data_IF_112277642767
#
_entry.id   IF_112277642767
#
_cell.length_a   1.000
_cell.length_b   1.000
_cell.length_c   1.000
_cell.angle_alpha   90.00
_cell.angle_beta   90.00
_cell.angle_gamma   90.00
#
_symmetry.space_group_name_H-M   'P 1'
#
loop_
_entity.id
_entity.type
_entity.pdbx_description
1 polymer ?
#
# COMPACT_ATOMS: atom_id res chain seq x y z
N UNK A 1 -41.22 24.89 53.49
CA UNK A 1 -41.99 24.20 52.48
C UNK A 1 -41.04 24.65 50.85
N UNK A 2 -40.17 25.50 50.89
CA UNK A 2 -39.59 26.35 49.65
C UNK A 2 -37.81 25.57 49.60
N UNK A 3 -37.58 24.81 50.54
CA UNK A 3 -36.17 24.56 51.23
C UNK A 3 -36.18 22.66 50.57
N UNK A 4 -36.93 22.18 50.50
CA UNK A 4 -37.19 20.42 50.17
C UNK A 4 -37.03 20.68 48.68
N UNK A 5 -37.60 21.42 47.87
CA UNK A 5 -37.66 21.03 46.37
C UNK A 5 -36.65 21.84 45.60
N UNK A 6 -35.55 22.42 46.52
CA UNK A 6 -34.30 22.73 45.91
C UNK A 6 -33.09 21.08 46.13
N UNK A 7 -33.25 20.54 46.85
CA UNK A 7 -32.92 19.20 47.73
C UNK A 7 -32.81 17.87 46.71
N UNK A 8 -34.34 18.04 45.74
CA UNK A 8 -34.79 17.20 44.79
C UNK A 8 -34.54 17.10 43.14
N UNK A 9 -33.86 18.49 42.67
CA UNK A 9 -33.26 19.12 41.97
C UNK A 9 -31.36 18.58 41.55
N UNK A 10 -31.20 18.27 42.00
CA UNK A 10 -29.22 18.23 42.58
C UNK A 10 -29.45 16.31 42.15
N UNK A 11 -30.39 15.50 42.86
CA UNK A 11 -29.67 14.00 42.45
C UNK A 11 -30.36 13.72 41.25
N UNK A 12 -30.19 14.28 39.90
CA UNK A 12 -30.75 13.94 38.72
C UNK A 12 -29.26 14.45 38.02
N UNK A 13 -28.03 13.98 38.45
CA UNK A 13 -26.85 14.00 38.50
C UNK A 13 -26.62 12.86 36.77
N UNK A 14 -27.07 13.64 35.98
CA UNK A 14 -26.47 12.61 34.90
C UNK A 14 -25.58 11.80 34.74
N UNK A 15 -25.46 10.41 35.19
CA UNK A 15 -25.00 9.21 34.90
C UNK A 15 -25.04 8.71 33.67
N UNK A 16 -24.59 10.10 32.62
CA UNK A 16 -24.38 9.55 31.05
C UNK A 16 -23.18 8.84 31.24
N UNK A 17 -24.15 7.78 31.34
CA UNK A 17 -22.78 6.28 30.83
C UNK A 17 -23.21 6.50 29.58
N UNK A 18 -21.79 7.09 29.06
CA UNK A 18 -21.36 6.99 27.62
C UNK A 18 -21.39 5.17 27.61
N UNK A 19 -22.36 4.40 27.65
CA UNK A 19 -22.34 3.16 26.82
C UNK A 19 -21.70 3.31 25.96
N UNK A 20 -19.87 2.81 26.62
CA UNK A 20 -18.96 2.83 25.42
C UNK A 20 -19.46 1.39 24.31
N UNK A 21 -19.99 1.78 23.34
CA UNK A 21 -20.00 1.21 22.34
C UNK A 21 -19.28 0.21 21.73
N UNK A 22 -19.49 -0.74 22.27
CA UNK A 22 -18.11 -2.13 21.97
C UNK A 22 -17.96 -2.43 20.86
N UNK A 23 -16.56 -1.64 20.32
CA UNK A 23 -16.54 -1.60 18.89
C UNK A 23 -15.76 -3.44 18.95
N UNK A 24 -17.11 -3.83 17.28
CA UNK A 24 -16.20 -4.83 17.01
C UNK A 24 -14.76 -5.14 16.77
N UNK A 25 -14.47 -6.20 17.36
CA UNK A 25 -13.06 -6.42 17.00
C UNK A 25 -12.92 -7.58 16.19
N UNK A 26 -11.51 -7.31 15.40
CA UNK A 26 -11.41 -8.54 14.10
C UNK A 26 -10.18 -9.17 14.29
N UNK A 27 -10.23 -10.09 14.64
CA UNK A 27 -8.97 -10.92 14.91
C UNK A 27 -8.33 -10.95 13.47
N UNK A 28 -7.22 -10.72 13.04
CA UNK A 28 -6.45 -11.61 12.26
C UNK A 28 -5.79 -12.59 12.35
N UNK A 29 -5.73 -13.12 11.05
CA UNK A 29 -5.04 -14.56 11.36
C UNK A 29 -4.35 -14.84 10.14
N UNK A 30 -2.96 -15.38 9.50
CA UNK A 30 -2.38 -16.28 8.50
C UNK A 30 -3.70 -16.64 7.97
N UNK A 31 -4.64 -17.83 8.13
CA UNK A 31 -5.61 -18.65 7.82
C UNK A 31 -7.20 -17.71 7.38
N UNK A 32 -6.81 -16.45 8.03
CA UNK A 32 -8.53 -15.90 7.66
C UNK A 32 -8.04 -14.48 7.05
N UNK A 33 -6.79 -14.20 6.24
CA UNK A 33 -6.48 -12.62 6.09
C UNK A 33 -5.40 -12.33 4.96
N UNK A 34 -6.46 -12.14 3.69
CA UNK A 34 -5.19 -11.41 3.00
C UNK A 34 -5.11 -9.86 2.63
N UNK A 35 -3.63 -9.92 2.05
CA UNK A 35 -3.53 -8.61 2.55
C UNK A 35 -3.25 -7.45 1.17
N UNK A 36 -3.74 -6.80 0.95
CA UNK A 36 -3.43 -5.60 0.03
C UNK A 36 -2.94 -4.39 -0.18
N UNK A 37 -1.51 -3.81 0.06
CA UNK A 37 -0.65 -3.23 0.51
C UNK A 37 -0.03 -2.61 -0.57
N UNK A 38 -0.04 -2.45 -1.59
CA UNK A 38 0.29 -2.01 -2.80
C UNK A 38 -0.67 -1.72 -3.98
N UNK A 39 -0.03 -1.08 -5.03
CA UNK A 39 -1.33 -0.76 -6.36
C UNK A 39 -1.46 -1.72 -6.92
N UNK A 40 -2.85 -1.80 -8.17
CA UNK A 40 -3.63 -2.54 -8.48
C UNK A 40 -2.59 -2.85 -9.68
N UNK A 41 -1.96 -3.88 -9.94
CA UNK A 41 -1.21 -3.93 -11.41
C UNK A 41 -1.73 -5.69 -11.30
N UNK A 42 -1.17 -6.22 -12.77
CA UNK A 42 -1.36 -7.68 -12.56
C UNK A 42 -0.70 -8.06 -12.16
N UNK A 43 0.35 -8.07 -11.37
CA UNK A 43 0.94 -8.71 -10.78
C UNK A 43 0.95 -8.69 -8.91
N UNK A 44 0.22 -7.31 -8.79
CA UNK A 44 0.37 -7.49 -6.90
C UNK A 44 -1.49 -8.26 -7.56
N UNK A 45 -2.58 -8.49 -8.21
CA UNK A 45 -3.56 -9.06 -8.14
C UNK A 45 -3.19 -10.66 -8.57
N UNK A 46 -2.49 -10.91 -9.29
CA UNK A 46 -2.24 -12.38 -9.47
C UNK A 46 -1.69 -13.14 -8.59
N UNK A 47 -0.73 -12.35 -7.91
CA UNK A 47 -0.25 -13.03 -6.13
C UNK A 47 -1.36 -13.11 -5.13
N UNK A 48 -2.54 -12.00 -5.61
CA UNK A 48 -3.26 -12.11 -4.00
C UNK A 48 -4.89 -13.19 -4.77
N UNK A 49 -4.89 -13.18 -6.06
CA UNK A 49 -5.61 -14.82 -6.61
C UNK A 49 -5.23 -15.56 -5.89
N UNK A 50 -3.59 -15.85 -6.50
CA UNK A 50 -3.12 -17.24 -5.67
C UNK A 50 -3.01 -17.35 -4.10
N UNK A 51 -2.90 -16.44 -3.26
CA UNK A 51 -3.30 -16.44 -2.18
C UNK A 51 -5.00 -16.77 -1.56
N UNK A 52 -5.39 -16.30 -1.83
CA UNK A 52 -6.74 -16.48 -2.25
C UNK A 52 -7.60 -17.62 -2.58
N UNK A 53 -6.96 -18.19 -3.51
CA UNK A 53 -7.58 -19.73 -4.30
C UNK A 53 -6.85 -20.97 -2.60
N UNK A 54 -5.71 -20.41 -2.09
CA UNK A 54 -5.25 -21.47 -1.20
C UNK A 54 -6.20 -21.61 0.06
N UNK A 55 -6.47 -20.08 0.67
CA UNK A 55 -7.62 -19.85 1.54
C UNK A 55 -8.67 -20.43 1.30
N UNK A 56 -9.32 -20.64 0.24
CA UNK A 56 -10.56 -20.78 -0.11
C UNK A 56 -10.80 -22.55 -0.24
N UNK A 57 -9.56 -23.17 -0.49
CA UNK A 57 -9.07 -24.63 -0.52
C UNK A 57 -9.19 -25.57 0.77
N UNK A 58 -8.90 -24.52 1.73
CA UNK A 58 -9.31 -25.22 3.08
C UNK A 58 -10.74 -25.21 3.44
N UNK A 59 -11.57 -26.24 3.47
CA UNK A 59 -12.83 -25.72 3.62
C UNK A 59 -13.70 -26.19 5.10
N UNK A 60 -12.00 -26.46 6.15
CA UNK A 60 -13.01 -26.52 7.14
C UNK A 60 -12.93 -25.55 7.97
N UNK A 61 -12.61 -24.25 7.07
CA UNK A 61 -13.11 -23.12 8.11
C UNK A 61 -14.38 -22.38 7.76
N UNK A 62 -15.25 -22.34 7.63
CA UNK A 62 -16.56 -21.83 7.23
C UNK A 62 -16.67 -20.06 7.82
N UNK A 63 -15.47 -19.76 7.76
CA UNK A 63 -14.89 -18.20 8.43
C UNK A 63 -14.79 -17.63 7.21
N UNK A 64 -15.08 -15.66 7.61
CA UNK A 64 -14.92 -15.10 6.21
C UNK A 64 -13.65 -15.17 6.13
N UNK A 65 -13.49 -14.35 4.86
CA UNK A 65 -11.85 -13.99 4.59
C UNK A 65 -11.54 -12.48 4.77
N UNK A 66 -10.93 -12.14 5.61
CA UNK A 66 -10.32 -10.68 5.45
C UNK A 66 -9.95 -10.01 4.58
N UNK A 67 -9.80 -9.05 3.86
CA UNK A 67 -9.34 -8.41 3.05
C UNK A 67 -9.00 -7.10 3.05
N UNK A 68 -7.48 -7.25 4.09
CA UNK A 68 -6.74 -6.14 4.50
C UNK A 68 -6.35 -4.85 3.45
N UNK A 69 -7.05 -4.03 3.26
CA UNK A 69 -6.50 -2.75 2.17
C UNK A 69 -5.76 -2.18 3.11
N UNK A 70 -4.64 -1.00 2.44
CA UNK A 70 -3.49 -0.41 2.22
C UNK A 70 -3.29 0.04 1.03
N UNK A 71 -4.30 0.23 -0.12
CA UNK A 71 -3.80 0.53 -1.02
C UNK A 71 -4.57 1.99 -2.01
N UNK A 72 -3.20 2.74 -2.98
CA UNK A 72 -3.64 3.79 -3.54
C UNK A 72 -4.50 3.58 -4.55
N UNK A 73 -4.89 2.61 -4.73
CA UNK A 73 -5.51 2.17 -6.70
C UNK A 73 -4.76 1.50 -7.37
N UNK A 74 -5.64 1.81 -8.49
CA UNK A 74 -4.39 1.47 -9.77
C UNK A 74 -5.19 0.53 -10.90
N UNK A 75 -5.01 -0.01 -11.73
CA UNK A 75 -5.49 -0.46 -12.66
C UNK A 75 -6.82 -1.03 -12.43
N UNK A 76 -8.19 -0.21 -13.37
CA UNK A 76 -9.04 -0.55 -13.15
C UNK A 76 -9.18 -2.04 -13.68
N UNK A 77 -8.77 -2.58 -14.92
CA UNK A 77 -9.20 -3.20 -15.28
C UNK A 77 -8.43 -4.47 -14.77
N UNK A 78 -7.58 -4.30 -13.65
CA UNK A 78 -6.36 -5.61 -12.80
C UNK A 78 -7.74 -5.70 -11.34
N UNK A 79 -7.90 -4.60 -10.96
CA UNK A 79 -9.20 -4.44 -10.12
C UNK A 79 -10.66 -5.21 -10.22
N UNK A 80 -10.59 -5.01 -11.27
CA UNK A 80 -12.61 -5.56 -11.77
C UNK A 80 -12.03 -7.00 -11.77
N UNK A 81 -10.98 -7.86 -12.67
CA UNK A 81 -10.46 -9.17 -12.51
C UNK A 81 -10.51 -10.09 -11.30
N UNK A 82 -10.00 -8.67 -10.26
CA UNK A 82 -10.06 -8.91 -8.60
C UNK A 82 -11.38 -9.21 -7.89
N UNK A 83 -12.34 -8.36 -8.18
CA UNK A 83 -13.52 -8.65 -7.96
C UNK A 83 -14.53 -9.64 -8.00
N UNK A 84 -14.28 -9.91 -9.60
CA UNK A 84 -14.74 -11.11 -9.77
C UNK A 84 -14.32 -12.26 -9.76
N UNK A 85 -13.15 -12.80 -9.33
CA UNK A 85 -12.43 -13.81 -8.83
C UNK A 85 -12.70 -14.02 -7.40
N UNK A 86 -12.83 -12.92 -6.74
CA UNK A 86 -13.18 -12.87 -5.08
C UNK A 86 -14.78 -13.07 -5.01
N UNK A 87 -15.43 -12.75 -5.74
CA UNK A 87 -17.01 -13.16 -5.91
C UNK A 87 -17.40 -14.29 -6.32
N UNK A 88 -16.44 -14.73 -7.08
CA UNK A 88 -16.54 -16.33 -7.34
C UNK A 88 -16.22 -17.44 -6.03
N UNK A 89 -15.63 -16.75 -5.22
CA UNK A 89 -14.98 -17.86 -4.05
C UNK A 89 -16.43 -18.33 -2.76
N UNK A 90 -15.92 -19.75 -2.70
CA UNK A 90 -16.85 -20.59 -1.68
C UNK A 90 -17.07 -19.69 -0.35
N UNK A 91 -15.75 -18.86 0.15
CA UNK A 91 -15.71 -17.87 1.46
C UNK A 91 -16.27 -17.14 1.36
N UNK A 92 -17.25 -16.35 2.33
CA UNK A 92 -17.45 -14.94 1.98
C UNK A 92 -16.15 -13.81 2.31
N UNK A 93 -15.74 -12.46 1.12
CA UNK A 93 -14.86 -11.99 1.33
C UNK A 93 -15.06 -10.62 1.88
N UNK A 94 -14.89 -10.38 3.01
CA UNK A 94 -14.95 -8.97 3.69
C UNK A 94 -13.45 -7.82 3.73
N UNK A 95 -13.85 -6.57 3.51
CA UNK A 95 -12.94 -5.71 3.74
C UNK A 95 -12.37 -5.13 4.88
N UNK A 96 -11.33 -4.87 5.07
CA UNK A 96 -10.87 -4.11 6.87
C UNK A 96 -10.04 -3.30 5.86
N UNK A 97 -10.72 -2.14 6.33
CA UNK A 97 -9.68 -0.71 5.44
C UNK A 97 -9.13 0.03 6.42
N UNK A 98 -7.74 0.43 6.81
CA UNK A 98 -6.41 1.22 6.83
C UNK A 98 -6.76 2.28 5.88
N UNK A 99 -6.37 2.27 4.56
CA UNK A 99 -6.32 3.04 3.35
C UNK A 99 -6.89 2.72 2.36
N UNK A 100 -7.81 2.92 1.63
CA UNK A 100 -8.07 2.41 0.34
C UNK A 100 -8.58 3.63 -0.67
N UNK A 101 -8.15 3.71 -1.56
CA UNK A 101 -8.16 4.81 -2.34
C UNK A 101 -8.54 4.53 -4.53
N UNK A 102 -8.99 5.00 -4.95
CA UNK A 102 -9.20 5.35 -5.91
C UNK A 102 -10.27 3.35 -6.58
N UNK A 103 -9.63 2.96 -7.29
CA UNK A 103 -10.03 1.36 -7.80
C UNK A 103 -9.90 0.53 -6.13
N UNK A 104 -9.52 0.67 -5.30
CA UNK A 104 -9.35 0.34 -3.83
C UNK A 104 -10.76 0.72 -3.50
N UNK A 105 -10.77 2.10 -3.11
CA UNK A 105 -12.58 2.00 -3.08
C UNK A 105 -13.56 1.53 -3.94
N UNK A 106 -13.33 1.28 -4.76
CA UNK A 106 -14.62 0.47 -5.57
C UNK A 106 -14.46 -1.23 -5.74
N UNK A 107 -13.39 -1.63 -4.96
CA UNK A 107 -13.13 -3.09 -4.39
C UNK A 107 -14.09 -3.05 -3.39
N UNK A 108 -13.93 -2.13 -2.62
CA UNK A 108 -14.56 -1.98 -1.07
C UNK A 108 -16.11 -2.19 -1.71
N UNK A 109 -16.13 -1.63 -2.51
CA UNK A 109 -17.63 -1.28 -2.52
C UNK A 109 -18.30 -2.87 -3.52
N UNK A 110 -17.54 -3.77 -3.88
CA UNK A 110 -18.28 -4.87 -4.43
C UNK A 110 -17.83 -5.92 -3.91
N UNK A 111 -17.75 -5.68 -2.59
CA UNK A 111 -17.35 -7.31 -1.74
C UNK A 111 -17.96 -7.40 -0.69
N UNK A 112 -18.04 -8.38 0.21
CA UNK A 112 -19.24 -8.44 1.81
C UNK A 112 -19.09 -7.48 2.47
N UNK A 113 -19.06 -7.67 3.83
CA UNK A 113 -18.90 -6.66 4.65
C UNK A 113 -17.44 -5.59 4.46
N UNK A 114 -18.15 -4.19 5.02
CA UNK A 114 -17.25 -3.42 4.48
C UNK A 114 -16.43 -2.30 5.72
N UNK A 115 -15.82 -3.17 5.88
CA UNK A 115 -15.15 -2.74 7.55
C UNK A 115 -14.07 -1.86 7.60
N UNK A 116 -13.93 -0.87 8.47
CA UNK A 116 -13.11 0.39 8.17
C UNK A 116 -12.75 0.53 9.95
N UNK A 117 -11.27 1.13 9.78
CA UNK A 117 -10.78 1.43 11.02
C UNK A 117 -11.06 2.88 11.54
N UNK A 118 -11.04 3.24 12.60
CA UNK A 118 -11.58 4.26 13.11
C UNK A 118 -10.95 5.81 12.46
N UNK A 119 -9.59 5.45 12.15
CA UNK A 119 -8.62 6.26 11.13
C UNK A 119 -8.52 5.61 9.66
N UNK A 120 -9.09 4.70 9.49
CA UNK A 120 -9.21 4.28 7.90
C UNK A 120 -9.88 5.85 7.28
N UNK A 121 -8.99 5.43 5.79
CA UNK A 121 -9.65 6.28 4.79
C UNK A 121 -10.38 5.84 3.80
N UNK A 122 -11.32 6.21 3.04
CA UNK A 122 -11.11 5.90 1.85
C UNK A 122 -11.71 7.02 0.57
N UNK A 123 -11.12 6.91 -0.03
CA UNK A 123 -10.95 8.13 -1.16
C UNK A 123 -11.76 7.66 -2.60
N UNK A 124 -12.76 8.15 -3.29
CA UNK A 124 -13.00 8.40 -4.16
C UNK A 124 -13.01 9.61 -5.37
N UNK A 125 -12.00 9.28 -6.59
CA UNK A 125 -12.46 10.19 -7.44
C UNK A 125 -12.87 9.89 -9.08
N UNK A 126 -12.50 10.78 -10.00
CA UNK A 126 -12.63 10.67 -11.55
C UNK A 126 -11.82 9.23 -11.79
N UNK A 127 -12.10 8.34 -12.90
CA UNK A 127 -11.41 7.59 -13.17
C UNK A 127 -10.41 8.53 -14.69
N UNK A 128 -9.43 8.28 -14.38
CA UNK A 128 -8.88 8.85 -15.83
C UNK A 128 -7.81 7.77 -16.36
N UNK A 129 -7.67 7.64 -17.69
CA UNK A 129 -6.95 6.97 -18.85
C UNK A 129 -7.19 7.65 -20.20
N UNK A 130 -6.45 6.89 -20.94
CA UNK A 130 -6.50 6.99 -22.29
C UNK A 130 -6.14 5.89 -23.53
N UNK A 131 -6.26 6.01 -24.17
CA UNK A 131 -7.12 5.25 -25.49
C UNK A 131 -5.71 5.48 -26.37
N UNK A 132 -5.20 3.81 -27.02
CA UNK A 132 -4.20 4.47 -28.18
C UNK A 132 -5.47 3.63 -29.48
N UNK A 133 -5.48 3.75 -30.62
CA UNK A 133 -5.79 3.43 -31.42
C UNK A 133 -5.99 4.18 -32.91
N UNK A 134 -6.02 3.70 -34.14
CA UNK A 134 -6.10 4.09 -35.15
C UNK A 134 -6.90 5.15 -35.69
N UNK A 135 -7.23 6.31 -36.23
CA UNK A 135 -7.85 6.77 -36.93
C UNK A 135 -8.67 6.37 -38.30
N UNK A 136 -9.41 5.86 -38.50
CA UNK A 136 -10.25 5.30 -40.14
C UNK A 136 -10.81 4.99 -40.09
N UNK A 137 -11.80 5.65 -41.15
CA UNK A 137 -12.96 6.40 -41.57
C UNK A 137 -14.32 5.47 -40.95
N UNK A 138 -15.35 6.33 -40.62
CA UNK A 138 -16.26 5.79 -39.65
C UNK A 138 -16.31 5.64 -38.35
N UNK A 139 -17.20 5.12 -37.80
CA UNK A 139 -17.09 5.41 -36.13
C UNK A 139 -16.19 4.82 -35.25
N UNK A 140 -15.03 6.02 -35.13
CA UNK A 140 -14.04 5.08 -34.84
C UNK A 140 -13.87 4.50 -33.85
N UNK A 141 -12.95 3.14 -33.62
CA UNK A 141 -12.42 2.52 -32.84
C UNK A 141 -12.81 3.27 -31.76
N UNK A 142 -12.14 4.16 -31.40
CA UNK A 142 -11.79 4.83 -30.26
C UNK A 142 -12.90 4.98 -29.38
N UNK A 143 -14.13 5.94 -30.31
CA UNK A 143 -15.59 5.69 -29.86
C UNK A 143 -16.15 4.75 -28.91
N UNK A 144 -16.07 3.46 -29.88
CA UNK A 144 -16.60 2.05 -29.01
C UNK A 144 -15.84 1.78 -27.92
N UNK A 145 -14.57 1.98 -27.90
CA UNK A 145 -13.48 1.86 -26.78
C UNK A 145 -13.96 3.04 -25.56
N UNK A 146 -14.33 3.99 -26.07
CA UNK A 146 -14.55 5.41 -24.84
C UNK A 146 -15.79 4.65 -24.27
N UNK A 147 -16.66 4.09 -25.48
CA UNK A 147 -18.22 3.89 -24.59
C UNK A 147 -18.57 2.73 -24.25
N UNK A 148 -17.57 1.60 -23.79
CA UNK A 148 -17.13 0.85 -23.30
C UNK A 148 -16.77 1.21 -22.13
N UNK A 149 -15.61 2.02 -21.89
CA UNK A 149 -15.44 2.57 -20.78
C UNK A 149 -16.19 3.25 -19.44
N UNK A 150 -16.70 3.91 -20.02
CA UNK A 150 -18.24 5.26 -19.55
C UNK A 150 -19.29 3.93 -18.83
N UNK A 151 -19.47 2.94 -19.89
CA UNK A 151 -20.28 1.89 -19.52
C UNK A 151 -20.23 1.33 -17.83
N UNK A 152 -18.79 0.92 -18.13
CA UNK A 152 -18.29 -0.34 -16.88
C UNK A 152 -17.90 0.97 -15.44
N UNK A 153 -17.49 2.22 -15.77
CA UNK A 153 -17.77 3.75 -14.79
C UNK A 153 -19.04 3.15 -14.29
N UNK A 154 -20.31 3.60 -15.12
CA UNK A 154 -21.80 3.74 -14.56
C UNK A 154 -21.67 2.68 -14.06
N UNK A 155 -21.49 1.16 -13.79
CA UNK A 155 -22.06 0.16 -13.84
C UNK A 155 -20.98 -0.15 -12.51
N UNK A 156 -19.90 0.53 -11.92
CA UNK A 156 -19.10 0.54 -10.69
C UNK A 156 -20.06 1.97 -9.50
N UNK A 157 -20.52 2.74 -10.24
CA UNK A 157 -20.89 3.82 -9.95
C UNK A 157 -22.14 3.47 -9.47
N UNK A 158 -23.40 3.18 -9.96
CA UNK A 158 -24.61 2.18 -10.01
C UNK A 158 -24.23 1.63 -8.73
N UNK A 159 -23.21 0.58 -8.59
CA UNK A 159 -22.83 -0.66 -7.42
C UNK A 159 -22.09 -0.02 -6.18
N UNK A 160 -21.60 1.04 -5.95
CA UNK A 160 -21.30 2.10 -5.30
C UNK A 160 -22.61 2.52 -4.21
N UNK A 161 -23.64 3.45 -5.57
CA UNK A 161 -24.66 3.91 -4.94
C UNK A 161 -25.71 2.82 -3.94
N UNK A 162 -26.15 1.74 -4.99
CA UNK A 162 -26.89 0.46 -4.58
C UNK A 162 -26.53 0.29 -3.19
N UNK A 163 -24.75 -0.12 -2.90
CA UNK A 163 -24.51 -0.18 -1.47
C UNK A 163 -24.42 0.86 -0.08
N UNK A 164 -25.01 2.02 -0.52
CA UNK A 164 -25.35 3.02 0.43
C UNK A 164 -26.50 3.09 0.82
N UNK A 165 -27.66 1.65 0.90
CA UNK A 165 -28.96 1.40 1.69
C UNK A 165 -30.00 2.66 1.01
N UNK A 166 -29.58 3.35 0.08
CA UNK A 166 -30.61 4.88 -0.24
C UNK A 166 -29.92 6.24 0.21
N UNK A 167 -28.63 5.93 0.86
CA UNK A 167 -28.21 7.62 1.34
C UNK A 167 -27.80 8.12 0.74
N UNK A 168 -27.58 7.89 -0.55
CA UNK A 168 -26.90 8.47 -2.02
C UNK A 168 -27.63 8.37 -3.50
N UNK A 169 -28.25 9.33 -4.21
CA UNK A 169 -28.57 8.84 -5.10
C UNK A 169 -27.37 8.79 -6.29
N UNK A 170 -26.91 8.50 -7.29
CA UNK A 170 -26.23 8.70 -8.51
C UNK A 170 -25.79 9.77 -9.14
N UNK A 171 -26.23 10.92 -9.02
CA UNK A 171 -26.18 12.11 -9.06
C UNK A 171 -25.10 12.44 -7.85
N UNK A 172 -25.49 12.43 -6.49
CA UNK A 172 -24.93 13.01 -5.09
C UNK A 172 -23.92 12.61 -5.21
N UNK A 173 -23.45 11.01 -5.28
CA UNK A 173 -22.51 10.61 -5.53
C UNK A 173 -21.20 11.00 -6.28
N UNK A 174 -21.32 11.34 -7.85
CA UNK A 174 -20.83 11.60 -8.45
C UNK A 174 -20.28 13.04 -8.65
N UNK A 175 -20.95 14.07 -7.78
CA UNK A 175 -21.12 15.41 -7.33
C UNK A 175 -19.79 15.58 -6.57
N UNK A 176 -20.26 14.48 -5.59
CA UNK A 176 -19.49 14.33 -4.35
C UNK A 176 -17.53 13.71 -4.74
N UNK A 177 -17.68 13.08 -5.56
CA UNK A 177 -15.96 12.21 -6.31
C UNK A 177 -15.95 13.42 -7.41
N UNK A 178 -16.27 14.19 -8.02
CA UNK A 178 -15.92 15.66 -9.01
C UNK A 178 -14.68 15.79 -8.28
N UNK A 179 -14.38 16.23 -6.92
CA UNK A 179 -13.25 17.30 -6.57
C UNK A 179 -12.53 16.03 -5.37
N UNK A 180 -12.73 14.65 -5.73
CA UNK A 180 -12.33 13.75 -4.85
C UNK A 180 -12.96 13.79 -3.23
N UNK A 181 -13.84 12.89 -3.25
CA UNK A 181 -14.41 12.10 -1.95
C UNK A 181 -13.53 11.53 -1.02
N UNK A 182 -13.12 12.56 0.19
CA UNK A 182 -12.03 11.25 0.93
C UNK A 182 -12.96 11.20 2.56
N UNK A 183 -12.74 10.43 2.70
CA UNK A 183 -13.71 9.98 4.13
C UNK A 183 -12.89 8.97 5.26
N UNK A 184 -12.68 9.58 6.54
CA UNK A 184 -12.67 9.01 7.61
C UNK A 184 -13.65 7.71 7.69
N UNK A 185 -13.35 6.90 8.61
CA UNK A 185 -13.88 5.49 9.07
C UNK A 185 -15.44 5.94 9.43
N UNK A 186 -15.61 7.06 10.50
CA UNK A 186 -16.67 6.99 10.91
C UNK A 186 -17.88 8.13 10.03
N UNK A 187 -17.19 9.13 9.30
CA UNK A 187 -17.90 9.61 8.07
C UNK A 187 -17.82 8.55 7.04
N UNK A 188 -17.29 7.27 6.47
CA UNK A 188 -17.71 6.45 5.66
C UNK A 188 -18.83 5.62 5.97
N UNK A 189 -19.36 5.27 7.18
CA UNK A 189 -20.37 4.72 7.85
C UNK A 189 -21.62 5.38 7.56
N UNK A 190 -21.44 6.39 7.93
CA UNK A 190 -22.59 7.83 8.26
C UNK A 190 -23.07 7.96 6.68
N UNK A 191 -22.00 7.91 5.61
CA UNK A 191 -22.43 8.07 4.21
C UNK A 191 -22.90 6.83 3.50
N UNK A 192 -22.63 5.78 4.51
CA UNK A 192 -22.87 4.68 3.44
C UNK A 192 -21.94 3.30 2.72
N UNK A 193 -21.12 4.46 2.73
CA UNK A 193 -19.43 3.69 1.98
C UNK A 193 -18.71 2.97 2.29
N UNK A 194 -19.41 2.47 4.07
CA UNK A 194 -18.61 1.65 4.76
C UNK A 194 -19.90 1.12 5.57
N UNK A 195 -19.87 0.03 6.22
CA UNK A 195 -20.99 -0.68 7.10
C UNK A 195 -20.61 -0.46 8.70
N UNK A 196 -19.24 -0.56 8.64
CA UNK A 196 -19.14 -0.59 10.14
C UNK A 196 -17.49 -0.05 11.18
N UNK A 197 -17.52 0.71 11.79
CA UNK A 197 -16.24 1.20 12.63
C UNK A 197 -15.95 -0.14 13.17
N UNK A 198 -14.49 -0.92 13.16
CA UNK A 198 -13.67 -1.69 13.84
C UNK A 198 -12.16 -1.20 14.26
N UNK A 199 -12.18 -2.35 15.43
CA UNK A 199 -10.70 -2.38 16.22
C UNK A 199 -10.38 -3.56 15.08
N UNK A 200 -8.72 -3.83 14.84
CA UNK A 200 -8.52 -4.73 14.84
C UNK A 200 -6.82 -5.45 16.02
N UNK A 201 -7.32 -6.69 16.16
CA UNK A 201 -5.75 -7.35 16.37
C UNK A 201 -5.34 -8.46 15.60
N UNK A 202 -4.10 -8.58 15.48
CA UNK A 202 -3.46 -9.49 15.07
C UNK A 202 -3.32 -10.83 16.14
N UNK A 203 -3.79 -12.15 15.84
CA UNK A 203 -3.32 -13.43 16.43
C UNK A 203 -2.02 -13.92 16.35
N UNK A 204 -1.91 -15.03 16.91
CA UNK A 204 -0.01 -15.27 17.17
C UNK A 204 0.32 -15.75 15.90
N UNK A 205 -0.87 -16.18 15.63
CA UNK A 205 0.07 -16.96 13.96
C UNK A 205 0.65 -15.67 12.81
N UNK A 206 0.69 -14.25 13.16
CA UNK A 206 0.94 -13.20 12.48
C UNK A 206 1.96 -12.45 13.34
N UNK A 207 2.41 -13.22 14.66
CA UNK A 207 3.45 -12.59 14.94
C UNK A 207 4.85 -13.18 14.60
N UNK A 208 5.82 -11.67 14.34
CA UNK A 208 7.07 -12.27 13.66
C UNK A 208 7.21 -11.19 12.81
N UNK A 209 8.34 -11.14 11.71
CA UNK A 209 8.79 -10.44 11.62
C UNK A 209 8.80 -11.15 9.56
N UNK A 210 8.79 -10.35 8.57
CA UNK A 210 9.90 -10.98 7.17
C UNK A 210 10.36 -9.84 7.15
N UNK A 211 11.51 -10.49 6.29
CA UNK A 211 12.65 -9.30 5.41
C UNK A 211 12.48 -9.47 3.90
N UNK A 212 12.63 -8.32 3.17
CA UNK A 212 12.61 -7.98 1.76
C UNK A 212 14.12 -7.41 1.71
N UNK A 213 15.20 -7.93 0.25
CA UNK A 213 16.01 -7.29 0.60
C UNK A 213 16.00 -6.72 -1.01
N UNK A 214 16.23 -5.29 -0.99
CA UNK A 214 16.36 -4.46 -2.54
C UNK A 214 17.77 -4.08 -2.79
N UNK A 215 18.06 -3.30 -3.60
CA UNK A 215 19.53 -2.94 -3.94
C UNK A 215 18.99 -1.16 -4.42
N UNK A 216 19.64 -0.18 -3.29
CA UNK A 216 19.31 0.63 -3.76
C UNK A 216 20.70 1.62 -3.63
N UNK A 217 21.24 2.02 -4.43
CA UNK A 217 22.31 3.26 -4.60
C UNK A 217 23.95 2.61 -4.20
N UNK A 218 23.82 1.07 -4.90
CA UNK A 218 25.14 0.30 -4.08
C UNK A 218 24.93 -0.27 -3.19
N UNK A 219 23.89 -0.19 -2.38
CA UNK A 219 23.63 -0.95 -1.30
C UNK A 219 22.75 -1.85 -1.44
N UNK A 220 23.06 -3.07 -0.16
CA UNK A 220 22.29 -3.64 0.06
C UNK A 220 21.08 -3.79 0.99
N UNK A 221 19.59 -3.16 1.39
CA UNK A 221 19.10 -3.12 1.64
C UNK A 221 18.45 -4.12 2.13
N UNK A 222 18.27 -4.40 3.62
CA UNK A 222 17.13 -5.62 4.12
C UNK A 222 16.34 -4.58 4.45
N UNK A 223 14.84 -4.77 4.58
CA UNK A 223 13.84 -3.99 5.13
C UNK A 223 13.51 -5.63 5.97
N UNK A 224 12.80 -5.21 6.76
CA UNK A 224 11.83 -6.07 8.26
C UNK A 224 10.51 -5.09 8.46
N UNK A 225 9.58 -6.01 7.85
CA UNK A 225 8.42 -5.52 8.29
C UNK A 225 7.73 -6.57 9.32
N UNK A 226 6.70 -6.03 9.85
CA UNK A 226 6.05 -7.57 10.56
C UNK A 226 4.33 -7.53 9.60
N UNK A 227 4.68 -9.34 10.80
CA UNK A 227 3.55 -9.93 9.77
C UNK A 227 2.46 -9.70 9.48
N UNK A 228 2.00 -8.23 10.87
CA UNK A 228 0.97 -8.09 11.28
C UNK A 228 0.15 -6.98 10.51
N UNK A 229 -0.46 -6.96 9.43
CA UNK A 229 -0.42 -5.98 8.27
C UNK A 229 -1.28 -4.49 8.38
N UNK A 230 -1.42 -4.36 10.08
CA UNK A 230 -1.72 -2.87 10.97
C UNK A 230 -0.53 -1.93 10.26
N UNK A 231 0.93 -2.34 10.61
CA UNK A 231 1.84 -2.08 10.52
C UNK A 231 2.66 -2.07 9.21
N UNK A 232 2.57 -0.85 8.33
CA UNK A 232 2.74 -0.71 7.19
C UNK A 232 4.26 -0.43 6.43
N UNK A 233 4.97 0.23 7.98
CA UNK A 233 6.39 0.18 7.58
C UNK A 233 7.00 -0.44 8.31
N UNK A 234 8.18 0.07 7.37
CA UNK A 234 9.31 -1.49 7.98
C UNK A 234 10.01 -1.10 9.55
N UNK A 235 9.71 -2.04 10.27
CA UNK A 235 10.16 -2.16 11.80
C UNK A 235 11.58 -2.25 12.02
N UNK A 236 12.21 -2.60 11.08
CA UNK A 236 13.96 -2.21 10.91
C UNK A 236 14.60 -2.05 9.35
N UNK A 237 15.43 -1.79 9.22
CA UNK A 237 16.41 -1.22 8.13
C UNK A 237 17.72 -1.21 8.44
N UNK A 238 18.49 -2.65 7.59
CA UNK A 238 20.00 -2.74 7.52
C UNK A 238 20.42 -2.35 6.62
N UNK A 239 20.94 -1.53 6.09
CA UNK A 239 21.84 -1.69 4.82
C UNK A 239 23.22 -1.93 5.05
N UNK A 240 23.99 -2.83 4.14
CA UNK A 240 24.63 -3.63 3.41
C UNK A 240 25.80 -2.84 2.54
N UNK A 241 26.70 -2.69 2.29
CA UNK A 241 27.66 -2.98 1.01
C UNK A 241 28.74 -4.11 0.99
N UNK A 242 28.19 -4.39 -0.75
CA UNK A 242 29.80 -5.16 -0.80
C UNK A 242 30.73 -4.74 -0.85
N UNK A 243 31.85 -5.56 -0.06
CA UNK A 243 33.54 -5.77 -0.74
C UNK A 243 34.09 -6.78 -0.96
N UNK A 244 35.11 -6.89 -1.05
CA UNK A 244 36.18 -7.99 -1.34
C UNK A 244 35.85 -9.11 -0.33
N UNK A 245 35.52 -9.03 0.79
CA UNK A 245 34.97 -9.57 1.58
C UNK A 245 33.80 -10.23 2.19
N UNK A 246 32.65 -9.85 1.26
CA UNK A 246 31.39 -10.09 0.88
C UNK A 246 30.55 -9.37 1.70
N UNK A 247 29.40 -8.95 1.81
CA UNK A 247 28.71 -8.01 2.20
C UNK A 247 29.02 -7.73 3.41
N UNK A 248 29.32 -6.43 4.04
CA UNK A 248 29.39 -5.85 5.55
C UNK A 248 28.10 -5.23 5.91
N UNK A 249 27.34 -5.16 6.96
CA UNK A 249 26.55 -3.88 7.69
C UNK A 249 27.29 -2.29 7.15
N UNK A 250 26.42 -1.93 6.74
CA UNK A 250 27.40 0.02 6.64
C UNK A 250 27.57 0.85 7.84
N UNK A 251 27.11 -0.04 9.17
CA UNK A 251 27.43 0.53 10.40
C UNK A 251 28.56 0.17 11.01
N UNK A 252 29.42 -1.19 10.88
CA UNK A 252 30.31 -2.09 10.83
C UNK A 252 30.96 -1.51 9.60
N UNK A 253 30.93 -1.20 8.70
CA UNK A 253 31.56 -0.30 7.47
C UNK A 253 32.07 0.78 7.94
N UNK A 254 31.29 1.97 8.15
CA UNK A 254 31.60 2.89 8.81
C UNK A 254 32.59 2.77 9.73
N UNK A 255 32.09 2.10 11.18
CA UNK A 255 33.38 1.74 11.86
C UNK A 255 34.52 1.33 12.16
N UNK A 256 34.46 0.34 11.03
CA UNK A 256 36.11 -0.30 10.88
C UNK A 256 36.79 0.27 9.42
N UNK A 257 36.11 1.12 8.76
CA UNK A 257 36.71 1.51 7.61
C UNK A 257 38.33 2.11 7.80
N UNK A 258 39.14 2.31 8.34
CA UNK A 258 40.31 2.13 8.92
C UNK A 258 41.00 1.01 8.78
N UNK A 259 40.48 0.31 8.82
CA UNK A 259 41.08 -1.03 9.23
C UNK A 259 40.99 -2.33 7.76
N UNK A 260 39.94 -2.00 6.98
CA UNK A 260 39.82 -2.20 6.16
C UNK A 260 40.50 -2.18 5.03
N UNK A 261 40.96 -0.96 4.94
CA UNK A 261 41.57 0.01 3.41
C UNK A 261 43.14 -0.46 2.65
N UNK A 262 43.48 -1.88 3.20
CA UNK A 262 44.41 -1.84 2.68
C UNK A 262 45.04 -3.16 1.64
N UNK A 263 44.11 -3.67 1.11
CA UNK A 263 44.22 -4.48 0.20
C UNK A 263 42.78 -4.69 -0.53
N UNK A 264 42.59 -3.46 -1.44
CA UNK A 264 42.10 -4.00 -2.71
C UNK A 264 43.16 -4.32 -3.86
N UNK A 265 43.20 -4.63 -4.78
CA UNK A 265 44.34 -4.63 -5.68
C UNK A 265 45.02 -2.87 -6.04
N UNK A 266 46.54 -3.33 -6.33
CA UNK A 266 46.96 -2.21 -6.38
C UNK A 266 46.45 -0.86 -7.87
N UNK A 267 45.34 -2.05 -8.36
CA UNK A 267 45.07 -1.03 -9.57
C UNK A 267 43.69 -0.95 -9.52
N UNK A 268 42.76 -0.92 -8.44
CA UNK A 268 41.51 -0.47 -8.42
C UNK A 268 40.79 0.40 -7.23
N UNK A 269 41.68 1.42 -7.75
CA UNK A 269 41.52 2.74 -7.42
C UNK A 269 40.58 3.85 -7.02
N UNK A 270 39.81 3.12 -8.03
CA UNK A 270 38.35 4.06 -8.40
C UNK A 270 37.15 3.08 -8.91
N UNK A 271 36.43 2.16 -8.08
CA UNK A 271 35.58 1.58 -8.52
C UNK A 271 34.59 2.46 -8.29
N UNK A 272 33.52 2.91 -9.25
CA UNK A 272 32.39 3.46 -9.28
C UNK A 272 30.99 2.78 -9.68
N UNK A 273 30.49 3.10 -8.64
CA UNK A 273 28.88 1.86 -8.35
C UNK A 273 28.00 2.51 -9.67
N UNK A 274 27.47 1.97 -10.28
CA UNK A 274 26.63 2.05 -11.10
C UNK A 274 25.34 2.19 -10.66
N UNK A 275 23.98 2.71 -11.38
CA UNK A 275 22.56 2.40 -11.21
C UNK A 275 22.63 1.10 -10.65
N UNK A 276 22.55 0.11 -11.32
CA UNK A 276 22.20 -1.50 -10.83
C UNK A 276 23.29 -2.14 -10.31
N UNK A 277 24.34 -1.30 -9.21
CA UNK A 277 25.43 -2.63 -8.45
C UNK A 277 26.35 -2.55 -9.54
N UNK A 278 26.45 -2.64 -10.64
CA UNK A 278 27.28 -2.88 -11.44
C UNK A 278 28.55 -1.64 -11.61
N UNK A 279 29.53 -2.17 -11.69
CA UNK A 279 30.63 -1.13 -11.53
C UNK A 279 30.85 -1.04 -13.11
N UNK A 280 30.76 0.52 -12.87
CA UNK A 280 30.88 1.43 -14.48
C UNK A 280 32.20 1.98 -14.65
N UNK A 281 33.05 1.85 -13.77
CA UNK A 281 34.03 1.75 -13.55
C UNK A 281 35.61 1.11 -13.18
N UNK A 282 35.87 0.29 -13.27
CA UNK A 282 36.75 -0.40 -12.66
C UNK A 282 36.68 -2.10 -13.26
N UNK A 283 37.63 -3.38 -12.22
CA UNK A 283 37.22 -4.73 -13.29
C UNK A 283 35.88 -5.27 -12.59
N UNK A 284 35.28 -5.90 -13.82
CA UNK A 284 34.04 -6.47 -13.73
C UNK A 284 33.66 -6.92 -12.24
N UNK A 285 34.19 -7.58 -11.58
CA UNK A 285 34.35 -8.16 -10.49
C UNK A 285 34.69 -7.45 -9.18
N UNK A 286 34.62 -5.84 -9.76
CA UNK A 286 35.10 -5.17 -8.26
C UNK A 286 33.98 -4.87 -7.36
N UNK A 287 34.94 -4.95 -5.89
CA UNK A 287 33.63 -4.86 -4.75
C UNK A 287 34.22 -3.77 -4.28
N UNK A 288 33.03 -2.88 -3.45
CA UNK A 288 33.62 -1.72 -2.78
C UNK A 288 34.84 -1.88 -1.95
N UNK A 289 35.78 -1.73 -2.37
CA UNK A 289 37.34 -1.84 -1.31
C UNK A 289 37.42 -0.60 -0.69
N UNK A 290 37.54 -0.71 0.97
CA UNK A 290 37.68 0.25 1.98
C UNK A 290 38.82 0.61 1.68
N UNK A 291 38.94 1.70 0.96
CA UNK A 291 40.28 2.03 0.38
C UNK A 291 40.74 3.12 1.57
N UNK A 292 40.15 3.82 2.37
CA UNK A 292 40.96 4.53 3.62
C UNK A 292 39.73 5.49 3.90
N UNK A 293 40.08 6.12 5.38
CA UNK A 293 39.10 6.81 6.31
C UNK A 293 38.36 7.83 5.65
N UNK A 294 38.64 8.17 4.53
CA UNK A 294 38.27 9.35 3.56
C UNK A 294 37.01 8.65 2.74
N UNK A 295 36.90 7.43 2.54
CA UNK A 295 35.38 7.15 2.33
C UNK A 295 34.47 7.18 3.18
N UNK A 296 34.11 8.76 3.51
CA UNK A 296 33.46 8.98 4.50
C UNK A 296 32.31 9.29 3.91
N UNK A 297 31.20 9.16 4.86
CA UNK A 297 29.92 9.57 4.91
C UNK A 297 29.62 10.68 3.96
N UNK A 298 30.84 11.75 3.32
CA UNK A 298 30.43 12.57 2.61
C UNK A 298 30.82 12.06 0.93
N UNK A 299 32.07 11.24 0.88
CA UNK A 299 31.97 10.64 -0.42
C UNK A 299 31.12 9.87 -1.09
N UNK A 300 30.21 8.78 0.15
CA UNK A 300 29.12 8.15 -0.27
C UNK A 300 27.78 9.00 -0.33
N UNK A 301 27.92 10.38 0.24
CA UNK A 301 26.72 11.62 -0.01
C UNK A 301 26.78 12.22 -1.56
N UNK A 302 28.25 11.93 -1.67
CA UNK A 302 28.77 12.84 -2.80
C UNK A 302 28.16 11.97 -4.06
N UNK A 303 28.34 10.71 -4.31
CA UNK A 303 28.20 9.62 -5.19
C UNK A 303 26.58 9.46 -5.36
N UNK A 304 25.91 9.48 -3.98
CA UNK A 304 24.66 9.73 -4.21
C UNK A 304 23.78 10.84 -4.44
N UNK A 305 24.33 12.20 -4.54
CA UNK A 305 24.13 13.48 -5.15
C UNK A 305 24.49 13.27 -6.74
N UNK A 306 25.28 13.15 -7.37
CA UNK A 306 25.79 13.07 -8.50
C UNK A 306 24.92 12.08 -9.11
N UNK A 307 24.38 10.34 -8.70
CA UNK A 307 23.51 9.72 -9.69
C UNK A 307 22.30 10.56 -9.30
N UNK A 308 21.78 11.31 -8.08
CA UNK A 308 20.51 11.94 -7.90
C UNK A 308 20.26 12.98 -9.03
N UNK A 309 21.16 13.85 -9.35
CA UNK A 309 21.79 15.27 -10.23
C UNK A 309 21.45 14.17 -11.61
N UNK A 310 22.07 12.86 -11.75
CA UNK A 310 21.95 12.05 -13.43
C UNK A 310 20.89 11.73 -13.49
N UNK A 311 20.12 11.32 -12.37
CA UNK A 311 18.53 10.96 -12.86
C UNK A 311 17.87 12.05 -13.14
N UNK A 312 17.93 13.61 -12.16
CA UNK A 312 17.39 14.98 -12.47
C UNK A 312 17.35 14.97 -14.17
N UNK A 313 18.60 14.46 -14.44
CA UNK A 313 18.67 15.06 -16.03
C UNK A 313 18.28 14.12 -16.49
N UNK A 314 18.51 12.73 -16.74
CA UNK A 314 17.20 12.08 -17.67
C UNK A 314 16.17 12.10 -17.55
N UNK A 315 15.61 12.44 -16.62
CA UNK A 315 14.00 12.52 -16.76
C UNK A 315 13.28 13.67 -17.36
N UNK A 316 14.21 14.49 -18.56
CA UNK A 316 13.11 15.01 -19.82
C UNK A 316 12.36 14.06 -20.01
N UNK A 317 12.25 13.06 -20.05
CA UNK A 317 11.58 11.70 -20.89
C UNK A 317 10.64 11.02 -19.94
N UNK A 318 10.68 11.07 -18.30
CA UNK A 318 10.46 10.47 -17.91
C UNK A 318 9.64 10.80 -16.60
N UNK A 319 7.94 10.40 -16.26
CA UNK A 319 6.66 10.85 -15.50
C UNK A 319 7.56 10.85 -14.15
N UNK A 320 7.60 12.23 -13.45
CA UNK A 320 7.97 12.34 -12.15
C UNK A 320 6.87 11.20 -10.84
N UNK A 321 8.36 10.17 -10.98
CA UNK A 321 8.02 9.23 -10.00
C UNK A 321 7.78 10.05 -8.37
N UNK A 322 7.17 10.14 -7.60
CA UNK A 322 7.50 10.61 -6.36
C UNK A 322 7.53 9.52 -5.64
N UNK A 323 8.64 9.84 -4.29
CA UNK A 323 9.15 9.08 -2.95
C UNK A 323 8.03 7.68 -2.68
N UNK A 324 6.63 8.34 -2.55
CA UNK A 324 5.20 7.58 -2.74
C UNK A 324 5.19 6.43 -3.80
N UNK A 325 5.65 6.64 -5.27
CA UNK A 325 5.09 5.69 -5.93
C UNK A 325 6.42 4.86 -5.97
N UNK A 326 7.65 5.03 -5.57
CA UNK A 326 8.90 4.08 -5.30
C UNK A 326 8.33 2.91 -3.80
N UNK A 327 7.66 3.48 -2.80
CA UNK A 327 7.40 2.62 -2.24
C UNK A 327 6.23 1.69 -2.48
N UNK A 328 4.71 2.36 -3.15
CA UNK A 328 4.19 1.60 -4.16
C UNK A 328 4.30 0.37 -5.18
N UNK A 329 5.68 0.47 -5.87
CA UNK A 329 6.24 -0.28 -6.43
C UNK A 329 7.11 -1.39 -5.51
N UNK A 330 7.55 -1.01 -4.69
CA UNK A 330 7.74 -2.33 -3.42
C UNK A 330 6.81 -2.95 -2.77
#
# INVERSE_FOLDING_TARGET
MRLFIAMLMLAISLTVNSAEISKKEITLTKDNTLVLNNAFTGSSVSKLIGQAKKMNADLKSGYPIYLFLDTPGGSIQAGLELIEFLQGLNRPIHTVTLFSASMGFQLVQHLGKRYILKYGVLMSHKASGGFRGEFGGGNSQIDSRYGLWLRRLGMMDQQTVDRTNGKKTLKQYQSEYDNELWLNGDEAVRNGYADEVVSVKCGQSLVGVNSKNIRYFGFNLKLSFDNCPIRTYPVSVTASVRTNKGYVLLDDFMAKSGKFGKKCRENDSEAKIGWNNEIVQGPKKAELCLMDKELTLEKIEQTIKEQKAKIANSKRNIVKMSFSNFISEM
#
